data_IF_081780534683
#
_entry.id   IF_081780534683
#
_cell.length_a   1.000
_cell.length_b   1.000
_cell.length_c   1.000
_cell.angle_alpha   90.00
_cell.angle_beta   90.00
_cell.angle_gamma   90.00
#
_symmetry.space_group_name_H-M   'P 1'
#
loop_
_entity.id
_entity.type
_entity.pdbx_description
1 polymer ?
#
# COMPACT_ATOMS: atom_id res chain seq x y z
N UNK A 1 -4.13 31.92 -18.35
CA UNK A 1 -5.21 31.85 -18.92
C UNK A 1 -5.01 30.53 -19.93
N UNK A 2 -4.98 28.99 -19.65
CA UNK A 2 -4.85 27.74 -20.88
C UNK A 2 -5.77 28.26 -22.14
N UNK A 3 -5.14 28.23 -22.90
CA UNK A 3 -6.03 28.39 -24.28
C UNK A 3 -5.92 26.61 -25.07
N UNK A 4 -7.09 26.29 -25.69
CA UNK A 4 -6.93 25.02 -26.48
C UNK A 4 -7.52 25.55 -27.97
N UNK A 5 -7.15 24.63 -28.75
CA UNK A 5 -7.23 24.63 -30.20
C UNK A 5 -8.11 23.63 -30.92
N UNK A 6 -8.53 22.55 -29.90
CA UNK A 6 -9.08 21.20 -30.26
C UNK A 6 -10.28 20.56 -29.07
N UNK A 7 -10.94 20.23 -29.36
CA UNK A 7 -11.32 19.23 -28.45
C UNK A 7 -10.75 18.01 -28.01
N UNK A 8 -9.66 17.30 -28.59
CA UNK A 8 -9.00 16.63 -28.65
C UNK A 8 -7.92 16.64 -26.94
N UNK A 9 -7.12 18.79 -27.71
CA UNK A 9 -6.56 19.24 -27.07
C UNK A 9 -7.02 19.12 -25.28
N UNK A 10 -7.92 19.50 -24.92
CA UNK A 10 -8.87 19.11 -23.83
C UNK A 10 -8.96 18.41 -23.16
N UNK A 11 -9.23 17.24 -24.01
CA UNK A 11 -9.39 16.08 -23.07
C UNK A 11 -8.62 15.13 -23.02
N UNK A 12 -7.06 15.32 -23.84
CA UNK A 12 -5.18 14.73 -23.25
C UNK A 12 -5.01 15.97 -22.08
N UNK A 13 -5.96 17.21 -22.14
CA UNK A 13 -5.51 18.41 -21.17
C UNK A 13 -5.50 17.92 -19.35
N UNK A 14 -7.32 17.31 -19.49
CA UNK A 14 -8.19 16.72 -18.19
C UNK A 14 -7.21 15.71 -17.87
N UNK A 15 -7.31 14.55 -18.94
CA UNK A 15 -6.64 13.23 -19.06
C UNK A 15 -5.16 13.29 -18.02
N UNK A 16 -4.23 13.74 -18.57
CA UNK A 16 -2.78 14.38 -17.99
C UNK A 16 -2.84 14.67 -16.93
N UNK A 17 -4.05 15.84 -15.88
CA UNK A 17 -4.02 16.19 -14.82
C UNK A 17 -5.12 15.66 -14.05
N UNK A 18 -5.70 14.50 -14.32
CA UNK A 18 -6.41 13.02 -13.97
C UNK A 18 -5.11 12.19 -12.99
N UNK A 19 -4.06 11.58 -14.02
CA UNK A 19 -3.18 10.76 -13.91
C UNK A 19 -2.15 11.16 -12.70
N UNK A 20 -1.63 12.86 -13.11
CA UNK A 20 -1.13 13.04 -11.61
C UNK A 20 -1.59 13.40 -10.69
N UNK A 21 -3.22 13.67 -10.75
CA UNK A 21 -3.28 13.61 -9.37
C UNK A 21 -3.88 12.15 -8.60
N UNK A 22 -3.80 11.01 -9.23
CA UNK A 22 -3.88 9.91 -8.99
C UNK A 22 -2.52 9.13 -8.87
N UNK A 23 -1.42 10.12 -9.24
CA UNK A 23 -0.06 9.14 -8.61
C UNK A 23 0.62 9.79 -7.79
N UNK A 24 -0.08 11.87 -7.70
CA UNK A 24 0.48 12.07 -5.91
C UNK A 24 -0.37 12.38 -5.15
N UNK A 25 -1.27 12.96 -5.36
CA UNK A 25 -2.47 12.96 -4.18
C UNK A 25 -3.18 11.71 -3.66
N UNK A 26 -3.85 11.46 -4.87
CA UNK A 26 -4.26 9.76 -4.40
C UNK A 26 -3.18 8.63 -3.81
N UNK A 27 -2.22 8.60 -4.42
CA UNK A 27 -1.54 7.31 -3.83
C UNK A 27 -0.58 7.42 -2.53
N UNK A 28 -0.62 8.94 -2.56
CA UNK A 28 -0.08 9.85 -0.76
C UNK A 28 -1.52 9.38 -0.24
N UNK A 29 -3.01 9.55 -0.49
CA UNK A 29 -3.63 9.21 0.91
C UNK A 29 -3.54 7.60 1.08
N UNK A 30 -3.98 6.83 0.29
CA UNK A 30 -4.03 5.72 0.21
C UNK A 30 -2.77 4.51 1.01
N UNK A 31 -1.55 5.37 0.62
CA UNK A 31 -0.70 5.04 1.47
C UNK A 31 -0.27 5.65 3.06
N UNK A 32 -1.10 6.46 3.62
CA UNK A 32 -1.62 7.14 4.75
C UNK A 32 -2.74 6.72 5.37
N UNK A 33 -3.43 5.36 5.13
CA UNK A 33 -4.56 4.63 5.27
C UNK A 33 -3.77 3.80 5.13
N UNK A 34 -2.92 2.65 4.24
CA UNK A 34 -2.09 1.42 5.10
C UNK A 34 -1.32 1.47 5.81
N UNK A 35 -0.58 2.79 5.99
CA UNK A 35 0.50 3.28 7.20
C UNK A 35 -0.43 2.59 8.16
N UNK A 36 -1.18 3.22 8.70
CA UNK A 36 -2.26 3.26 9.76
C UNK A 36 -2.26 2.11 10.02
N UNK A 37 -3.17 0.78 8.88
CA UNK A 37 -3.39 0.02 9.31
C UNK A 37 -2.23 -1.46 9.58
N UNK A 38 -1.31 -1.01 8.73
CA UNK A 38 -0.17 -1.23 9.32
C UNK A 38 0.72 -1.33 10.79
N UNK A 39 0.63 -0.16 11.22
CA UNK A 39 0.87 0.14 12.57
C UNK A 39 -0.50 -0.76 13.66
N UNK A 40 -1.67 -0.27 13.51
CA UNK A 40 -2.76 -0.85 14.05
C UNK A 40 -2.81 -2.36 14.25
N UNK A 41 -3.10 -3.24 12.97
CA UNK A 41 -3.33 -4.05 12.85
C UNK A 41 -2.28 -5.37 12.63
N UNK A 42 -1.18 -5.05 12.36
CA UNK A 42 -0.15 -5.59 11.99
C UNK A 42 1.00 -5.31 13.29
N UNK A 43 1.65 -4.25 13.83
CA UNK A 43 2.34 -3.62 14.87
C UNK A 43 1.95 -4.04 16.16
N UNK A 44 0.83 -3.40 16.79
CA UNK A 44 0.45 -3.04 17.82
C UNK A 44 -0.38 -4.39 17.78
N UNK A 45 -0.13 -5.37 17.28
CA UNK A 45 -1.11 -7.32 17.63
C UNK A 45 -0.19 -7.33 18.67
N UNK A 46 1.59 -7.34 19.03
CA UNK A 46 2.26 -7.79 19.49
C UNK A 46 3.64 -7.06 19.30
N UNK A 47 4.44 -6.98 20.27
CA UNK A 47 5.81 -6.21 20.66
C UNK A 47 6.42 -7.96 20.34
N UNK A 48 7.29 -8.35 19.06
CA UNK A 48 8.11 -9.15 19.13
C UNK A 48 9.30 -9.29 20.24
N UNK A 49 9.89 -10.28 20.94
CA UNK A 49 11.30 -10.32 21.72
C UNK A 49 11.99 -10.52 21.32
N UNK A 50 12.14 -11.94 20.56
CA UNK A 50 13.29 -12.68 19.18
C UNK A 50 13.53 -11.60 18.37
N UNK A 51 13.21 -10.68 18.29
CA UNK A 51 13.77 -9.69 16.59
C UNK A 51 13.38 -8.35 16.67
N UNK A 52 14.04 -7.37 16.21
CA UNK A 52 13.71 -6.02 15.62
C UNK A 52 12.73 -6.03 14.34
N UNK A 53 11.99 -5.22 14.34
CA UNK A 53 10.99 -5.27 13.06
C UNK A 53 11.65 -3.97 12.47
N UNK A 54 12.08 -3.87 10.91
CA UNK A 54 12.56 -2.97 10.18
C UNK A 54 11.54 -1.81 10.20
N UNK A 55 10.54 -1.27 10.78
CA UNK A 55 9.84 -0.46 10.73
C UNK A 55 9.89 0.53 9.55
N UNK A 56 10.20 1.65 9.53
CA UNK A 56 10.12 2.59 8.87
C UNK A 56 11.73 3.04 8.38
N UNK A 57 12.26 3.03 9.17
CA UNK A 57 13.91 3.22 9.07
C UNK A 57 14.89 2.00 8.00
N UNK A 58 14.01 0.82 8.55
CA UNK A 58 14.68 -0.33 8.06
C UNK A 58 13.64 -0.81 6.35
N UNK A 59 13.01 -0.26 6.32
CA UNK A 59 12.17 -0.25 4.63
C UNK A 59 11.80 -1.74 4.91
N UNK A 60 10.92 -1.58 5.73
CA UNK A 60 9.74 -2.64 6.46
C UNK A 60 8.83 -2.35 5.90
N UNK A 61 7.53 -2.60 6.69
CA UNK A 61 6.43 -3.10 5.86
C UNK A 61 5.53 -1.47 5.76
N UNK A 62 5.69 -0.93 7.22
CA UNK A 62 5.48 0.64 7.09
C UNK A 62 5.95 1.59 6.12
N UNK A 63 7.35 0.90 5.78
CA UNK A 63 8.34 2.15 4.85
C UNK A 63 7.26 2.99 3.47
N UNK A 64 7.50 4.25 3.62
CA UNK A 64 6.68 4.71 1.95
C UNK A 64 7.22 4.09 1.34
N UNK A 65 8.70 3.76 0.79
CA UNK A 65 9.23 3.55 -0.73
C UNK A 65 8.69 2.22 -0.78
N UNK A 66 7.72 1.17 0.28
CA UNK A 66 7.24 -0.02 -0.35
C UNK A 66 6.11 -0.33 -0.56
N UNK A 67 5.22 1.05 -0.45
CA UNK A 67 3.36 1.45 -0.89
C UNK A 67 3.75 2.15 -1.87
N UNK A 68 3.75 1.46 -2.85
CA UNK A 68 3.38 1.84 -4.17
C UNK A 68 2.77 2.48 -5.13
N UNK A 69 2.72 3.65 -5.40
CA UNK A 69 1.41 4.18 -6.50
C UNK A 69 1.62 4.13 -7.92
N UNK A 70 1.38 3.37 -8.70
CA UNK A 70 1.41 3.28 -10.21
C UNK A 70 0.22 3.12 -11.15
N UNK A 71 0.38 4.13 -12.18
CA UNK A 71 -1.01 3.74 -12.77
C UNK A 71 -0.61 2.56 -13.50
N UNK A 72 -1.79 1.94 -14.19
CA UNK A 72 -2.11 0.81 -15.18
C UNK A 72 -2.32 1.26 -16.23
N UNK A 73 -3.02 3.01 -16.32
CA UNK A 73 -3.11 3.16 -17.25
C UNK A 73 -3.40 4.64 -17.13
N UNK A 74 -3.51 5.52 -17.78
CA UNK A 74 -4.34 7.06 -17.64
C UNK A 74 -4.81 7.71 -16.44
N UNK A 75 -5.99 6.65 -16.21
CA UNK A 75 -7.03 6.64 -15.33
C UNK A 75 -7.13 5.75 -13.78
N UNK A 76 -6.75 4.58 -14.37
CA UNK A 76 -6.36 4.04 -12.93
C UNK A 76 -5.07 3.96 -12.20
N UNK A 77 -5.16 3.64 -11.25
CA UNK A 77 -3.51 3.69 -10.00
C UNK A 77 -3.79 2.35 -9.64
N UNK A 78 -2.99 1.77 -9.67
CA UNK A 78 -2.42 0.09 -8.70
C UNK A 78 -1.85 0.83 -7.33
N UNK A 79 -2.43 0.86 -6.22
CA UNK A 79 -1.62 0.53 -5.28
C UNK A 79 -0.54 -0.56 -4.37
N UNK A 80 0.38 -1.00 -4.10
CA UNK A 80 0.51 -2.16 -3.69
C UNK A 80 2.27 -2.34 -2.63
N UNK A 81 2.23 -2.93 -1.52
CA UNK A 81 3.01 -3.14 -1.02
C UNK A 81 3.93 -4.31 -1.53
N UNK A 82 4.99 -3.63 -1.37
CA UNK A 82 6.35 -3.89 -2.06
C UNK A 82 6.95 -5.24 -1.34
N UNK A 83 7.14 -4.99 -0.34
CA UNK A 83 7.71 -4.69 0.82
C UNK A 83 8.61 -6.43 0.42
N UNK A 84 10.33 -6.49 0.41
CA UNK A 84 10.53 -7.84 0.64
C UNK A 84 10.53 -8.64 1.58
N UNK A 85 10.72 -10.23 1.80
CA UNK A 85 10.96 -10.58 2.73
C UNK A 85 12.54 -10.42 3.21
N UNK A 86 12.90 -10.72 4.23
CA UNK A 86 14.32 -10.33 5.14
C UNK A 86 15.34 -11.14 4.22
N UNK A 87 15.89 -10.49 3.41
CA UNK A 87 16.48 -11.22 2.97
C UNK A 87 17.88 -12.20 3.55
N UNK A 88 18.24 -12.43 4.29
CA UNK A 88 19.31 -13.36 4.99
C UNK A 88 18.48 -13.43 6.69
N UNK A 89 17.12 -13.77 6.59
CA UNK A 89 16.63 -14.35 7.54
C UNK A 89 16.80 -16.00 8.08
N UNK A 90 17.43 -16.33 8.98
CA UNK A 90 18.35 -16.98 10.04
C UNK A 90 17.22 -17.54 10.81
N UNK A 91 16.82 -18.14 11.19
CA UNK A 91 15.93 -18.82 12.90
C UNK A 91 17.46 -19.34 13.33
N UNK A 92 18.30 -18.69 14.43
CA UNK A 92 19.70 -19.00 14.91
C UNK A 92 19.10 -20.69 15.31
N UNK A 93 18.31 -20.85 15.15
CA UNK A 93 17.75 -22.54 15.91
C UNK A 93 17.02 -23.51 14.94
N UNK A 94 17.30 -23.06 13.80
CA UNK A 94 16.81 -24.35 12.31
C UNK A 94 18.06 -23.73 11.33
N UNK A 95 19.06 -24.50 11.15
CA UNK A 95 19.75 -24.54 10.04
C UNK A 95 19.14 -24.29 8.29
N UNK A 96 18.12 -23.67 8.47
CA UNK A 96 16.98 -24.02 7.81
C UNK A 96 16.93 -21.95 7.16
N UNK A 97 17.22 -21.55 6.11
CA UNK A 97 17.24 -20.06 5.51
C UNK A 97 15.61 -19.56 5.18
N UNK A 98 14.71 -19.16 6.13
CA UNK A 98 13.63 -18.57 5.61
C UNK A 98 13.23 -18.40 3.78
N UNK A 99 12.48 -18.97 3.38
CA UNK A 99 12.18 -18.37 2.01
C UNK A 99 11.70 -17.40 2.23
N UNK A 100 12.66 -16.68 0.58
CA UNK A 100 12.77 -15.01 0.70
C UNK A 100 12.12 -14.73 -0.90
N UNK A 101 11.43 -15.89 -1.28
CA UNK A 101 10.96 -15.90 -2.78
C UNK A 101 9.40 -15.67 -2.54
N UNK A 102 8.65 -15.53 -1.16
CA UNK A 102 7.49 -15.06 -0.97
C UNK A 102 6.88 -13.56 -0.91
N UNK A 103 5.92 -13.12 -1.42
CA UNK A 103 5.11 -12.28 -0.77
C UNK A 103 4.92 -11.87 0.55
N UNK A 104 5.76 -11.07 1.10
CA UNK A 104 5.69 -10.87 2.68
C UNK A 104 4.52 -10.26 2.80
N UNK A 105 4.09 -9.54 2.04
CA UNK A 105 2.92 -8.59 2.50
C UNK A 105 1.58 -9.61 2.17
N UNK A 106 1.39 -10.09 1.17
CA UNK A 106 0.16 -11.04 1.15
C UNK A 106 0.09 -12.62 2.17
N UNK A 107 1.47 -12.48 2.70
CA UNK A 107 1.63 -13.89 3.82
C UNK A 107 1.27 -13.06 4.98
N UNK A 108 1.29 -11.78 5.36
CA UNK A 108 1.15 -11.22 6.60
C UNK A 108 -0.46 -11.29 6.12
N UNK A 109 -1.36 -10.72 5.05
CA UNK A 109 -2.77 -10.43 4.98
C UNK A 109 -3.51 -11.64 5.47
N UNK A 110 -3.23 -12.56 5.04
CA UNK A 110 -3.74 -13.66 4.93
C UNK A 110 -3.38 -15.05 5.72
N UNK A 111 -2.10 -14.87 6.35
CA UNK A 111 -1.35 -15.61 7.29
C UNK A 111 -1.18 -16.89 7.05
N UNK A 112 -1.28 -18.15 7.97
CA UNK A 112 -1.14 -19.50 7.83
C UNK A 112 -2.15 -19.63 6.86
N UNK A 113 -2.30 -20.00 5.67
CA UNK A 113 -3.05 -21.24 5.20
C UNK A 113 -2.48 -22.37 4.26
N UNK A 114 -3.51 -23.23 3.56
CA UNK A 114 -2.87 -23.96 2.43
C UNK A 114 -2.74 -23.16 1.24
N UNK A 115 -2.55 -22.02 0.68
CA UNK A 115 -2.44 -21.11 -0.14
C UNK A 115 -0.82 -20.73 0.14
N UNK A 116 -1.20 -20.17 1.37
CA UNK A 116 0.21 -19.67 1.67
C UNK A 116 0.87 -19.99 3.37
N UNK A 117 2.35 -20.32 3.48
CA UNK A 117 2.60 -21.14 4.15
C UNK A 117 3.74 -20.10 5.43
N UNK A 118 4.13 -20.42 5.70
CA UNK A 118 5.32 -19.86 7.13
C UNK A 118 6.46 -20.89 7.09
N UNK A 119 7.46 -20.06 6.90
CA UNK A 119 8.54 -21.50 7.63
C UNK A 119 8.94 -21.67 8.70
N UNK A 120 7.87 -21.32 9.90
CA UNK A 120 7.96 -21.76 11.39
C UNK A 120 7.01 -22.75 11.96
N UNK A 121 7.23 -23.50 12.29
CA UNK A 121 6.19 -24.73 12.56
C UNK A 121 4.96 -24.56 14.00
N UNK A 122 4.81 -23.66 14.40
CA UNK A 122 3.98 -23.29 15.08
C UNK A 122 2.64 -22.49 15.09
N UNK A 123 1.72 -23.08 15.54
CA UNK A 123 0.19 -22.22 15.49
C UNK A 123 0.78 -20.79 16.33
N UNK A 124 1.45 -19.98 16.33
CA UNK A 124 0.89 -19.08 17.17
C UNK A 124 0.95 -17.90 17.01
N UNK A 125 0.68 -16.84 17.41
CA UNK A 125 -0.14 -15.60 17.38
C UNK A 125 0.59 -14.96 16.23
N UNK A 126 1.47 -14.68 15.50
CA UNK A 126 1.96 -14.10 14.59
C UNK A 126 1.57 -14.37 13.19
N UNK A 127 1.12 -16.58 13.26
CA UNK A 127 0.86 -16.85 11.74
C UNK A 127 -0.95 -16.28 11.42
N UNK A 128 -1.19 -15.48 12.07
CA UNK A 128 -2.52 -15.52 12.02
C UNK A 128 -2.43 -14.47 11.04
N UNK A 129 -3.65 -14.34 10.37
CA UNK A 129 -4.02 -13.32 9.03
C UNK A 129 -4.03 -12.35 10.20
N UNK A 130 -3.57 -10.95 9.46
CA UNK A 130 -3.62 -9.48 9.55
C UNK A 130 -3.89 -8.60 7.98
N UNK A 131 -5.50 -8.79 8.42
CA UNK A 131 -5.99 -7.89 6.72
C UNK A 131 -5.91 -6.95 6.74
N UNK A 132 -4.57 -6.15 6.76
CA UNK A 132 -4.38 -4.73 6.67
C UNK A 132 -4.46 -3.99 5.42
N UNK A 133 -4.61 -4.67 4.58
CA UNK A 133 -5.15 -4.30 3.18
C UNK A 133 -6.09 -3.92 2.83
N UNK A 134 -7.18 -5.28 3.14
CA UNK A 134 -8.39 -5.56 3.30
C UNK A 134 -8.96 -3.95 4.01
N UNK A 135 -8.28 -3.63 5.30
CA UNK A 135 -9.20 -3.12 6.12
C UNK A 135 -8.88 -1.66 5.64
N UNK A 136 -7.45 -1.06 4.80
CA UNK A 136 -7.24 0.01 4.03
C UNK A 136 -8.30 -0.03 3.02
N UNK A 137 -8.27 -0.83 2.18
CA UNK A 137 -9.06 -0.48 0.89
C UNK A 137 -11.11 -0.30 1.47
N UNK A 138 -11.46 -0.79 2.71
CA UNK A 138 -12.86 -0.67 3.11
C UNK A 138 -12.55 0.71 3.85
N UNK A 139 -11.67 1.22 4.51
CA UNK A 139 -11.31 2.95 5.16
C UNK A 139 -11.42 3.54 4.04
N UNK A 140 -10.95 3.33 2.80
CA UNK A 140 -10.90 4.45 1.75
C UNK A 140 -12.01 4.41 1.14
N UNK A 141 -12.87 3.76 0.91
CA UNK A 141 -14.08 3.11 0.18
C UNK A 141 -14.81 3.87 1.06
N UNK A 142 -15.31 3.93 2.51
CA UNK A 142 -15.92 4.37 3.36
C UNK A 142 -15.84 6.00 3.70
N UNK A 143 -14.52 6.21 3.81
CA UNK A 143 -14.42 7.62 3.77
C UNK A 143 -14.60 8.60 3.07
N UNK A 144 -14.27 8.02 1.84
CA UNK A 144 -14.43 8.76 0.46
C UNK A 144 -12.89 9.48 0.08
N UNK A 145 -11.90 9.23 0.95
CA UNK A 145 -10.97 10.12 1.12
C UNK A 145 -9.95 9.90 -0.34
N UNK A 146 -9.97 9.11 -1.24
CA UNK A 146 -9.32 9.03 -2.69
C UNK A 146 -9.99 9.79 -3.82
N UNK A 147 -11.42 10.07 -3.72
CA UNK A 147 -12.60 10.94 -4.27
C UNK A 147 -12.08 12.89 -3.72
N UNK A 148 -12.03 12.95 -2.56
CA UNK A 148 -11.09 13.90 -1.96
C UNK A 148 -10.14 14.49 -2.82
N UNK A 149 -9.16 13.56 -2.32
CA UNK A 149 -7.67 13.45 -2.78
C UNK A 149 -7.73 14.02 -4.37
N UNK A 150 -8.38 13.22 -5.14
CA UNK A 150 -8.34 13.45 -6.73
C UNK A 150 -9.06 14.77 -6.98
N UNK A 151 -10.20 15.10 -6.23
CA UNK A 151 -10.91 16.79 -6.33
C UNK A 151 -9.61 17.91 -5.94
N UNK A 152 -9.14 17.86 -5.07
CA UNK A 152 -7.52 18.60 -4.36
C UNK A 152 -7.01 18.63 -5.74
N UNK A 153 -6.31 17.45 -5.90
CA UNK A 153 -5.35 17.13 -6.92
C UNK A 153 -5.35 17.92 -7.98
N UNK A 154 -6.69 17.93 -8.22
CA UNK A 154 -7.59 18.25 -9.59
C UNK A 154 -7.77 19.95 -9.68
N UNK A 155 -8.13 20.62 -8.36
CA UNK A 155 -8.58 21.81 -8.02
C UNK A 155 -7.01 22.61 -8.30
N UNK A 156 -5.74 21.65 -7.53
CA UNK A 156 -3.88 22.33 -7.61
C UNK A 156 -3.25 22.74 -9.54
N UNK A 157 -4.33 22.22 -9.73
CA UNK A 157 -3.87 21.84 -11.34
C UNK A 157 -4.80 22.82 -12.02
N UNK A 158 -6.18 23.47 -11.99
CA UNK A 158 -6.65 24.84 -11.96
C UNK A 158 -8.14 24.00 -12.73
N UNK A 159 -8.26 23.32 -12.43
CA UNK A 159 -9.54 22.29 -13.00
C UNK A 159 -10.52 22.08 -11.28
N UNK A 160 -11.46 22.86 -11.35
CA UNK A 160 -12.24 23.15 -10.60
C UNK A 160 -13.35 21.18 -10.22
N UNK A 161 -13.42 21.01 -9.52
CA UNK A 161 -13.65 19.73 -9.07
C UNK A 161 -14.49 19.37 -7.98
N UNK A 162 -15.74 18.74 -7.83
CA UNK A 162 -16.27 18.23 -6.58
C UNK A 162 -16.58 17.01 -6.37
N UNK A 163 -17.00 16.37 -5.28
CA UNK A 163 -17.61 15.21 -4.85
C UNK A 163 -18.65 16.09 -4.89
N UNK A 164 -19.62 14.49 -5.24
CA UNK A 164 -21.25 14.17 -5.45
C UNK A 164 -21.47 14.00 -4.07
#
# INVERSE_FOLDING_TARGET
MTTFTSFDEILNFIRKNISKALENEVASTVRKVEQKHIDTDVYGQYTPVLYQRRGMAGRGLIASENIVGRLVDDLTLRVTNETPPYPNAAYESHSSRVTTNKNLPVLIEYGESDKFHNDFPYNLAFIKPRPFTQKTYKDLVESGDCAKALCDGLKKRGIDAKTV
#
